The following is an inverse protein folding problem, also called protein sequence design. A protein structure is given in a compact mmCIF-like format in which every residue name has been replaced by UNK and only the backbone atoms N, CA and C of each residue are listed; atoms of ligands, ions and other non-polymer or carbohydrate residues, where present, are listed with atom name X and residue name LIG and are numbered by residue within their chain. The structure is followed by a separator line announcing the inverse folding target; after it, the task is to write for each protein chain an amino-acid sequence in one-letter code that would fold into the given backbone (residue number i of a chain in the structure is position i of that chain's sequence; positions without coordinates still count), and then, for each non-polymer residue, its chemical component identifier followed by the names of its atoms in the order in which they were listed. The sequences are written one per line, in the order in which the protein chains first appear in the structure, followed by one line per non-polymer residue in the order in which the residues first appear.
data_IF_394217456114
#
_entry.id   IF_394217456114
#
_cell.length_a   1.000
_cell.length_b   1.000
_cell.length_c   1.000
_cell.angle_alpha   90.00
_cell.angle_beta   90.00
_cell.angle_gamma   90.00
#
_symmetry.space_group_name_H-M   'P 1'
#
loop_
_entity.id
_entity.type
_entity.pdbx_description
1 polymer ?
#
# COMPACT_ATOMS: atom_id res chain seq x y z
N UNK A 1 -14.93 8.53 10.95
CA UNK A 1 -14.10 7.90 9.62
C UNK A 1 -15.54 6.52 9.32
N UNK A 2 -15.72 6.37 8.49
CA UNK A 2 -17.04 5.24 8.40
C UNK A 2 -15.98 4.23 9.17
N UNK A 3 -16.82 3.36 10.23
CA UNK A 3 -16.20 2.15 10.95
C UNK A 3 -16.64 0.95 10.17
N UNK A 4 -16.59 0.87 8.46
CA UNK A 4 -16.65 -0.16 7.41
C UNK A 4 -16.09 0.22 6.30
N UNK A 5 -14.78 1.76 6.07
CA UNK A 5 -14.59 1.89 5.13
C UNK A 5 -13.22 1.17 4.66
N UNK A 6 -13.41 -0.46 4.14
CA UNK A 6 -12.26 -1.20 3.54
C UNK A 6 -11.49 -0.53 2.89
N UNK A 7 -9.96 -0.40 3.41
CA UNK A 7 -9.25 0.31 2.55
C UNK A 7 -8.30 -1.03 1.71
N UNK A 8 -9.14 -1.10 0.68
CA UNK A 8 -8.11 -2.21 -0.32
C UNK A 8 -7.04 -1.70 -0.90
N UNK A 9 -5.91 -2.15 -0.66
CA UNK A 9 -4.67 -2.04 -1.57
C UNK A 9 -4.25 -3.53 -2.52
N UNK A 10 -3.57 -2.77 -3.48
CA UNK A 10 -2.53 -3.65 -4.10
C UNK A 10 -1.12 -4.24 -3.54
N UNK A 11 -0.44 -5.28 -4.29
CA UNK A 11 0.92 -5.56 -3.15
C UNK A 11 1.35 -4.42 -3.61
N UNK A 12 1.68 -3.69 -4.72
CA UNK A 12 2.89 -2.56 -4.86
C UNK A 12 2.49 -1.34 -3.86
N UNK A 13 0.84 -1.19 -3.91
CA UNK A 13 0.46 -0.58 -3.12
C UNK A 13 0.88 -0.61 -1.45
N UNK A 14 0.90 -1.39 -1.16
CA UNK A 14 1.29 -2.81 0.10
C UNK A 14 2.59 -2.14 0.16
N UNK A 15 3.75 -2.68 -0.75
CA UNK A 15 5.11 -2.18 -0.60
C UNK A 15 5.30 -1.01 0.06
N UNK A 16 4.69 0.02 -1.15
CA UNK A 16 4.99 1.86 -1.01
C UNK A 16 4.86 2.16 -0.01
N UNK A 17 3.72 1.24 1.16
CA UNK A 17 2.82 1.97 2.55
C UNK A 17 4.00 0.97 3.40
N UNK A 18 4.18 0.14 3.43
CA UNK A 18 5.21 -0.59 4.02
C UNK A 18 6.78 0.23 4.49
N UNK A 19 7.02 0.34 2.78
CA UNK A 19 8.52 1.25 2.46
C UNK A 19 8.39 2.85 3.23
N UNK A 20 6.98 3.37 3.39
CA UNK A 20 7.25 4.93 4.02
C UNK A 20 7.31 4.39 5.66
N UNK A 21 6.37 3.33 6.17
CA UNK A 21 6.35 3.20 7.53
C UNK A 21 7.34 2.77 8.41
N UNK A 22 8.36 1.99 7.29
CA UNK A 22 9.68 1.72 8.13
C UNK A 22 10.83 2.76 7.63
N UNK A 23 10.69 3.88 6.40
CA UNK A 23 11.30 4.71 6.75
C UNK A 23 10.96 5.82 7.83
N UNK A 24 9.56 6.13 8.03
CA UNK A 24 9.37 7.04 8.92
C UNK A 24 9.68 6.83 10.38
N UNK A 25 9.34 5.21 10.96
CA UNK A 25 9.51 4.78 11.84
C UNK A 25 11.27 4.29 12.19
N UNK A 26 12.45 4.21 11.15
CA UNK A 26 13.80 3.65 11.91
C UNK A 26 14.46 4.81 11.13
N UNK A 27 14.24 5.94 10.51
CA UNK A 27 15.02 7.37 9.86
C UNK A 27 14.44 8.82 10.86
N UNK A 28 13.14 8.61 9.98
CA UNK A 28 12.65 9.84 10.33
C UNK A 28 12.47 10.91 11.45
N UNK A 29 11.73 9.40 12.96
CA UNK A 29 11.29 9.57 13.81
C UNK A 29 12.93 9.45 14.60
N UNK A 30 13.64 9.38 13.90
CA UNK A 30 15.28 9.03 14.69
C UNK A 30 15.53 10.11 14.75
N UNK A 31 15.30 10.86 13.38
CA UNK A 31 16.34 12.30 13.57
C UNK A 31 15.60 12.98 13.91
N UNK A 32 14.11 13.25 14.18
CA UNK A 32 13.41 14.32 15.13
C UNK A 32 13.86 13.73 16.49
N UNK A 33 14.30 13.04 16.50
CA UNK A 33 14.70 12.70 18.39
C UNK A 33 16.00 13.34 18.53
N UNK A 34 16.86 13.20 17.71
CA UNK A 34 18.03 13.99 17.29
C UNK A 34 18.01 15.46 17.55
N UNK A 35 17.28 16.09 16.85
CA UNK A 35 16.83 17.42 16.62
C UNK A 35 16.11 17.88 17.81
N UNK A 36 15.00 17.32 18.29
CA UNK A 36 14.56 17.79 20.12
C UNK A 36 15.85 17.68 20.50
N UNK A 37 17.08 16.97 20.85
CA UNK A 37 17.93 16.92 21.63
C UNK A 37 18.97 18.52 21.54
N UNK A 38 19.13 18.63 20.42
CA UNK A 38 20.41 19.41 19.72
C UNK A 38 19.60 20.71 19.99
N UNK A 39 18.29 20.51 19.76
CA UNK A 39 17.50 22.18 20.17
C UNK A 39 17.16 22.92 21.72
N UNK A 40 16.91 21.35 22.21
CA UNK A 40 17.09 21.76 23.81
C UNK A 40 18.48 22.04 24.54
N UNK A 41 19.80 21.51 23.89
CA UNK A 41 21.31 21.99 24.66
C UNK A 41 21.24 23.12 24.39
N UNK A 42 20.45 24.26 23.43
CA UNK A 42 20.64 25.62 22.91
C UNK A 42 20.44 26.39 24.29
N UNK A 43 19.44 25.78 25.42
CA UNK A 43 19.63 26.64 26.45
C UNK A 43 18.02 27.36 26.88
N UNK A 44 17.74 28.03 25.84
CA UNK A 44 16.65 29.41 25.75
C UNK A 44 15.77 28.53 25.19
N UNK A 45 14.58 28.16 25.38
CA UNK A 45 13.46 27.53 25.14
C UNK A 45 12.30 28.17 24.55
N UNK A 46 12.65 29.52 24.97
CA UNK A 46 11.54 30.58 24.84
C UNK A 46 11.14 31.61 23.82
N UNK A 47 12.22 31.25 22.80
CA UNK A 47 12.14 31.44 21.39
C UNK A 47 12.99 30.67 20.50
N UNK A 48 12.72 29.50 21.07
CA UNK A 48 13.72 28.33 20.04
C UNK A 48 12.84 28.00 18.83
N UNK A 49 13.19 28.90 17.65
CA UNK A 49 12.64 28.44 16.24
C UNK A 49 13.22 26.75 15.80
N UNK A 50 13.77 26.49 16.22
CA UNK A 50 14.62 25.27 16.28
C UNK A 50 13.62 23.84 16.71
N UNK A 51 13.68 24.14 18.08
CA UNK A 51 12.51 23.26 19.04
C UNK A 51 11.36 23.36 18.41
N UNK A 52 10.68 24.52 18.42
CA UNK A 52 9.40 24.71 17.91
C UNK A 52 9.12 23.67 16.21
N UNK A 53 9.71 23.93 14.97
CA UNK A 53 10.24 23.36 14.00
C UNK A 53 9.79 21.73 14.19
N UNK A 54 11.35 20.90 14.97
CA UNK A 54 11.02 20.12 15.43
C UNK A 54 9.67 19.20 16.08
N UNK A 55 9.47 20.14 16.97
CA UNK A 55 8.13 19.25 17.38
C UNK A 55 6.64 19.69 16.82
N UNK A 56 6.50 20.58 15.31
CA UNK A 56 5.82 20.23 14.18
C UNK A 56 6.35 19.10 13.71
N UNK A 57 7.48 19.07 13.20
CA UNK A 57 7.89 17.68 12.49
C UNK A 57 7.51 16.07 13.19
N UNK A 58 8.05 16.36 14.51
CA UNK A 58 7.31 15.12 15.40
C UNK A 58 5.54 15.10 15.33
N UNK A 59 5.09 15.60 15.20
CA UNK A 59 3.42 15.93 15.26
C UNK A 59 3.44 15.34 13.88
N UNK A 60 3.74 15.51 12.63
CA UNK A 60 3.38 15.21 11.49
C UNK A 60 4.25 14.15 11.77
N UNK A 61 5.08 13.38 11.56
CA UNK A 61 5.76 12.27 11.47
C UNK A 61 4.89 11.12 12.42
N UNK A 62 4.22 11.46 13.44
CA UNK A 62 3.62 10.55 14.28
C UNK A 62 2.25 10.28 13.67
N UNK A 63 1.55 11.46 13.68
CA UNK A 63 0.23 11.48 12.98
C UNK A 63 0.28 10.67 11.80
N UNK A 64 1.24 10.51 10.15
CA UNK A 64 1.52 9.65 9.71
C UNK A 64 1.28 8.17 10.05
N UNK A 65 2.34 7.99 10.98
CA UNK A 65 3.06 6.85 11.46
C UNK A 65 1.40 5.72 11.87
N UNK A 66 0.80 7.12 12.55
CA UNK A 66 -0.34 6.07 12.82
C UNK A 66 -1.26 5.90 11.99
N UNK A 67 -1.57 6.89 10.86
CA UNK A 67 -2.61 6.64 9.50
C UNK A 67 -2.14 5.41 8.91
N UNK A 68 -0.92 4.99 8.48
CA UNK A 68 -0.20 3.95 7.75
C UNK A 68 -0.42 2.54 8.61
N UNK A 69 -0.22 2.68 9.87
CA UNK A 69 -0.59 1.75 10.84
C UNK A 69 -2.07 1.63 10.65
N UNK A 70 -2.75 2.37 10.46
CA UNK A 70 -4.67 1.88 10.43
C UNK A 70 -4.58 1.32 9.50
N UNK A 71 -3.84 2.01 8.10
CA UNK A 71 -3.92 1.18 6.83
C UNK A 71 -3.79 -0.68 6.72
N UNK A 72 -2.38 -0.57 7.19
CA UNK A 72 -1.57 -2.03 7.53
C UNK A 72 -2.65 -2.72 8.41
N UNK A 73 -3.26 -2.18 9.21
CA UNK A 73 -4.19 -2.74 9.85
C UNK A 73 -5.12 -3.77 9.40
N UNK A 74 -6.34 -2.30 8.47
CA UNK A 74 -6.74 -3.01 8.34
C UNK A 74 -7.36 -2.85 6.30
N UNK A 75 -6.55 -3.42 5.84
CA UNK A 75 -6.25 -3.48 4.14
C UNK A 75 -7.09 -4.46 3.38
N UNK A 76 -7.65 -4.56 2.19
CA UNK A 76 -7.79 -5.47 1.66
C UNK A 76 -7.31 -5.96 0.50
N UNK A 77 -6.26 -6.99 0.63
CA UNK A 77 -5.50 -7.21 -0.88
C UNK A 77 -6.50 -7.70 -1.72
N UNK A 78 -6.29 -6.79 -2.72
CA UNK A 78 -7.04 -7.05 -4.11
C UNK A 78 -5.65 -7.57 -5.20
N UNK A 79 -5.93 -8.23 -6.41
CA UNK A 79 -5.23 -8.88 -6.78
C UNK A 79 -4.03 -9.70 -6.53
N UNK A 80 -4.47 -10.61 -5.67
CA UNK A 80 -3.87 -11.80 -5.20
C UNK A 80 -3.92 -13.30 -5.24
N UNK A 81 -3.35 -13.40 -6.86
CA UNK A 81 -3.06 -14.56 -7.09
C UNK A 81 -2.14 -15.88 -6.48
N UNK A 82 -2.43 -16.09 -5.70
CA UNK A 82 -1.34 -17.27 -4.99
C UNK A 82 -1.89 -18.35 -5.26
N UNK A 83 -0.36 -18.96 -5.62
CA UNK A 83 -0.54 -20.54 -6.14
C UNK A 83 0.17 -21.36 -5.44
N UNK A 84 0.69 -21.05 -4.52
CA UNK A 84 1.78 -21.85 -3.50
C UNK A 84 0.39 -22.49 -2.16
N UNK A 85 0.50 -23.84 -2.31
CA UNK A 85 -0.05 -24.75 -1.22
C UNK A 85 0.45 -24.26 -0.17
N UNK A 86 -0.74 -24.50 1.00
CA UNK A 86 -0.77 -23.61 2.51
C UNK A 86 0.55 -24.12 3.36
N UNK A 87 0.87 -25.11 3.08
CA UNK A 87 2.21 -25.72 3.59
C UNK A 87 3.35 -24.98 3.43
N UNK A 88 3.56 -24.67 1.84
CA UNK A 88 4.76 -24.09 1.07
C UNK A 88 4.46 -22.44 1.61
N UNK A 89 3.18 -22.02 2.03
CA UNK A 89 3.26 -20.32 2.62
C UNK A 89 3.95 -20.18 3.87
N UNK A 90 3.22 -21.37 4.65
CA UNK A 90 3.45 -21.67 6.42
C UNK A 90 5.20 -21.65 6.16
N UNK A 91 5.52 -22.59 5.59
CA UNK A 91 7.35 -22.79 5.62
C UNK A 91 8.31 -21.31 5.07
N UNK A 92 7.33 -20.86 4.10
CA UNK A 92 7.66 -19.36 3.57
C UNK A 92 7.74 -17.86 4.42
N UNK A 93 6.46 -18.18 5.67
CA UNK A 93 6.51 -17.41 6.14
C UNK A 93 7.50 -17.25 7.89
N UNK A 94 7.93 -18.55 7.91
CA UNK A 94 8.18 -18.84 9.56
C UNK A 94 9.96 -18.69 9.01
N UNK A 95 10.94 -18.85 7.62
CA UNK A 95 11.88 -18.51 6.98
C UNK A 95 11.78 -16.71 6.97
N UNK A 96 11.15 -16.10 6.34
CA UNK A 96 10.57 -14.79 6.24
C UNK A 96 10.63 -13.96 8.07
N UNK A 97 10.12 -14.52 8.82
CA UNK A 97 9.83 -14.39 10.13
C UNK A 97 11.28 -14.29 11.27
N UNK A 98 12.15 -15.15 10.39
CA UNK A 98 13.48 -15.32 10.59
C UNK A 98 14.82 -14.31 10.38
N UNK A 99 14.29 -14.01 9.23
CA UNK A 99 15.02 -12.77 8.63
C UNK A 99 14.81 -11.31 8.48
N UNK A 100 13.67 -12.13 8.59
CA UNK A 100 13.08 -10.25 9.54
C UNK A 100 13.34 -9.92 10.76
N UNK A 101 13.57 -11.32 11.96
CA UNK A 101 14.33 -10.87 12.86
C UNK A 101 15.84 -10.53 13.12
N UNK A 102 16.24 -10.96 11.64
CA UNK A 102 18.11 -10.32 11.72
C UNK A 102 18.15 -9.69 11.06
N UNK A 103 17.61 -8.61 9.80
CA UNK A 103 17.34 -7.85 9.29
C UNK A 103 16.92 -6.54 10.13
N UNK A 104 16.13 -7.01 11.17
CA UNK A 104 16.31 -5.52 12.39
C UNK A 104 17.47 -5.98 13.37
N UNK A 105 18.41 -6.53 13.81
CA UNK A 105 19.36 -6.25 14.39
C UNK A 105 20.60 -5.56 13.08
N UNK A 106 20.67 -5.82 11.98
CA UNK A 106 20.92 -5.24 10.94
C UNK A 106 20.73 -3.84 10.80
N UNK A 107 19.68 -3.14 10.67
CA UNK A 107 18.96 -2.07 11.32
C UNK A 107 19.80 -1.24 12.62
N UNK A 108 19.56 -1.96 13.73
CA UNK A 108 20.38 -1.64 15.21
C UNK A 108 21.85 -0.97 14.67
N UNK A 109 22.57 -2.00 14.53
CA UNK A 109 23.93 -2.22 13.85
C UNK A 109 23.76 -0.82 13.22
N UNK A 110 23.66 -0.65 12.04
CA UNK A 110 23.84 0.24 10.69
C UNK A 110 23.47 1.58 11.59
N UNK A 111 22.43 2.20 12.37
CA UNK A 111 22.17 3.16 12.96
C UNK A 111 23.44 3.73 14.26
N UNK A 112 24.23 2.57 14.56
CA UNK A 112 25.21 3.38 14.88
C UNK A 112 25.87 4.16 14.41
N UNK A 113 26.14 3.91 12.84
CA UNK A 113 26.60 5.15 11.92
C UNK A 113 25.38 6.19 11.96
N UNK A 114 25.00 6.51 12.36
CA UNK A 114 24.14 7.52 11.84
C UNK A 114 22.55 7.22 11.43
N UNK A 115 21.66 7.92 11.34
CA UNK A 115 20.52 7.91 10.48
C UNK A 115 20.07 8.79 9.58
N UNK A 116 21.32 9.71 9.12
CA UNK A 116 21.03 10.82 8.40
C UNK A 116 21.06 10.23 6.72
N UNK A 117 20.73 10.46 5.49
CA UNK A 117 20.41 10.83 4.32
C UNK A 117 22.31 10.24 3.51
N UNK A 118 23.38 10.19 4.22
CA UNK A 118 24.29 9.98 3.91
C UNK A 118 24.86 7.95 4.34
N UNK A 119 23.99 7.62 5.08
CA UNK A 119 23.98 6.41 5.81
C UNK A 119 22.92 5.66 4.18
N UNK A 120 23.75 5.17 3.67
CA UNK A 120 22.99 4.44 2.66
C UNK A 120 22.62 2.62 2.47
N UNK A 121 23.75 2.42 3.48
CA UNK A 121 23.64 0.53 4.02
C UNK A 121 22.18 0.66 4.83
N UNK A 122 21.93 2.02 5.87
CA UNK A 122 20.75 1.67 6.83
C UNK A 122 19.53 2.11 5.69
N UNK A 123 19.36 2.99 4.21
CA UNK A 123 18.36 3.07 3.74
C UNK A 123 18.13 1.15 2.82
N UNK A 124 19.11 1.02 2.32
CA UNK A 124 19.29 -0.88 1.38
C UNK A 124 18.66 -1.49 2.66
N UNK A 125 19.06 -1.36 3.87
CA UNK A 125 18.87 -2.77 4.61
C UNK A 125 17.07 -2.41 5.46
N UNK A 126 16.79 -1.10 5.38
CA UNK A 126 15.42 -0.56 5.12
C UNK A 126 14.55 -0.83 4.18
N UNK A 127 14.74 -1.12 2.83
CA UNK A 127 14.07 -1.44 1.95
C UNK A 127 13.81 -2.61 1.99
N UNK A 128 14.72 -3.35 2.15
CA UNK A 128 14.77 -5.24 2.18
C UNK A 128 13.71 -5.07 3.52
N UNK A 129 13.79 -4.85 4.68
CA UNK A 129 12.69 -4.93 5.71
C UNK A 129 11.58 -4.49 5.46
N UNK A 130 11.26 -3.71 4.20
CA UNK A 130 10.10 -3.61 3.41
C UNK A 130 9.24 -4.47 2.71
N UNK A 131 10.37 -5.19 1.57
CA UNK A 131 9.56 -6.40 1.29
C UNK A 131 9.85 -7.75 1.51
N UNK A 132 10.27 -7.97 2.94
CA UNK A 132 10.19 -8.88 3.60
C UNK A 132 9.00 -8.54 4.43
N UNK A 133 8.37 -7.51 5.44
CA UNK A 133 7.19 -7.09 5.66
C UNK A 133 6.02 -7.53 4.75
N UNK A 134 6.39 -6.63 3.48
CA UNK A 134 5.35 -6.71 2.13
C UNK A 134 4.47 -8.33 2.08
N UNK A 135 5.91 -8.97 1.78
CA UNK A 135 5.68 -10.36 1.74
C UNK A 135 4.92 -11.02 3.06
N UNK A 136 5.43 -11.36 4.25
CA UNK A 136 4.51 -11.94 5.07
C UNK A 136 3.03 -11.62 5.42
N UNK A 137 2.96 -10.19 5.58
CA UNK A 137 1.34 -9.73 5.26
C UNK A 137 0.41 -10.34 4.20
N UNK A 138 0.94 -10.93 2.54
CA UNK A 138 0.89 -11.03 1.97
C UNK A 138 0.51 -12.89 2.08
N UNK A 139 1.24 -13.38 2.86
CA UNK A 139 0.87 -14.58 3.22
C UNK A 139 0.05 -14.88 4.60
N UNK A 140 0.47 -14.45 5.09
CA UNK A 140 -1.06 -14.31 6.14
C UNK A 140 -2.34 -13.94 5.91
N UNK A 141 -2.37 -12.64 4.84
CA UNK A 141 -3.71 -12.39 4.26
C UNK A 141 -4.17 -13.60 3.06
N UNK A 142 -3.50 -14.35 2.83
CA UNK A 142 -3.80 -15.44 1.68
C UNK A 142 -4.21 -16.60 2.58
N UNK A 143 -3.50 -16.74 3.64
CA UNK A 143 -4.02 -17.99 4.73
C UNK A 143 -5.26 -18.19 4.98
N UNK A 144 -5.19 -16.94 5.49
CA UNK A 144 -7.00 -16.32 6.11
C UNK A 144 -7.72 -16.35 5.40
N UNK A 145 -7.71 -15.84 3.91
CA UNK A 145 -8.81 -15.74 3.11
C UNK A 145 -8.66 -17.40 2.28
N UNK A 146 -7.92 -18.25 2.45
CA UNK A 146 -8.02 -19.60 2.04
C UNK A 146 -9.56 -20.10 2.27
N UNK A 147 -10.14 -20.18 3.44
CA UNK A 147 -11.24 -20.87 4.36
C UNK A 147 -12.09 -20.09 3.14
N UNK A 148 -12.53 -19.21 2.71
CA UNK A 148 -13.66 -18.59 2.20
C UNK A 148 -13.97 -19.13 0.70
N UNK A 149 -13.08 -19.58 -0.07
CA UNK A 149 -13.31 -20.06 -1.48
C UNK A 149 -15.06 -20.70 -1.79
N UNK A 150 -16.28 -19.85 -2.14
CA UNK A 150 -17.10 -20.04 -2.95
C UNK A 150 -16.57 -19.71 -3.94
N UNK A 151 -16.63 -20.99 -5.29
CA UNK A 151 -16.98 -20.76 -6.59
C UNK A 151 -18.31 -19.83 -7.28
N UNK A 152 -17.54 -18.44 -7.51
CA UNK A 152 -18.00 -17.09 -8.01
C UNK A 152 -17.39 -16.64 -9.07
N UNK A 153 -18.54 -16.82 -10.58
CA UNK A 153 -18.03 -16.64 -12.06
C UNK A 153 -17.27 -15.57 -11.79
N UNK A 154 -16.10 -15.31 -12.38
CA UNK A 154 -15.30 -13.89 -12.44
C UNK A 154 -16.28 -13.07 -12.70
N UNK A 155 -15.48 -11.85 -11.89
CA UNK A 155 -16.56 -10.89 -11.86
C UNK A 155 -15.76 -9.26 -12.17
N UNK A 156 -15.70 -8.20 -12.24
CA UNK A 156 -15.15 -7.14 -11.86
C UNK A 156 -15.27 -7.04 -11.08
N UNK A 157 -13.85 -7.07 -10.28
CA UNK A 157 -14.23 -6.54 -8.63
C UNK A 157 -12.74 -5.54 -8.56
N UNK A 158 -12.47 -4.81 -7.38
CA UNK A 158 -11.08 -3.88 -6.85
C UNK A 158 -10.40 -4.91 -7.14
N UNK A 159 -9.25 -4.26 -7.48
CA UNK A 159 -7.98 -5.42 -8.55
C UNK A 159 -8.33 -5.38 -9.08
N UNK A 160 -9.24 -5.97 -10.61
CA UNK A 160 -9.45 -6.66 -11.27
C UNK A 160 -8.57 -5.71 -12.70
N UNK A 161 -8.12 -6.19 -13.43
CA UNK A 161 -7.62 -6.03 -14.78
C UNK A 161 -8.69 -5.84 -15.51
N UNK A 162 -9.05 -5.10 -16.53
CA UNK A 162 -10.46 -5.27 -17.53
C UNK A 162 -10.10 -4.31 -18.50
N UNK A 163 -10.47 -5.68 -19.49
CA UNK A 163 -10.08 -4.72 -21.20
C UNK A 163 -10.97 -4.00 -21.16
N UNK A 164 -11.68 -3.03 -21.80
CA UNK A 164 -12.92 -2.55 -22.43
C UNK A 164 -12.65 -2.26 -23.94
N UNK A 165 -13.95 -2.21 -24.37
CA UNK A 165 -14.23 -1.67 -26.17
C UNK A 165 -15.21 -0.78 -25.54
N UNK A 166 -15.08 0.36 -26.02
CA UNK A 166 -15.95 1.60 -26.43
C UNK A 166 -16.68 1.55 -27.62
N UNK A 167 -17.68 1.12 -27.53
CA UNK A 167 -18.58 0.99 -28.69
C UNK A 167 -19.03 1.99 -29.86
N UNK A 168 -18.96 3.19 -29.36
CA UNK A 168 -18.86 4.09 -30.30
C UNK A 168 -17.73 4.45 -30.54
N UNK A 169 -16.96 4.12 -30.84
CA UNK A 169 -15.02 4.65 -30.81
C UNK A 169 -14.67 3.58 -31.55
N UNK A 170 -14.83 2.24 -31.19
CA UNK A 170 -14.34 1.04 -31.52
C UNK A 170 -12.80 1.32 -31.23
N UNK A 171 -12.75 1.18 -29.75
CA UNK A 171 -11.32 1.52 -29.16
C UNK A 171 -11.23 0.35 -28.24
N UNK A 172 -9.83 0.01 -27.75
CA UNK A 172 -10.02 -1.00 -26.80
C UNK A 172 -9.14 -0.26 -25.97
N UNK A 173 -9.61 -0.59 -24.51
CA UNK A 173 -8.38 0.31 -23.38
C UNK A 173 -8.31 -0.59 -22.03
N UNK A 174 -7.06 -0.12 -21.76
CA UNK A 174 -7.30 -1.54 -20.46
C UNK A 174 -7.03 -1.01 -19.15
N UNK A 175 -7.85 -1.07 -17.76
CA UNK A 175 -7.77 -0.38 -16.87
C UNK A 175 -7.44 -1.06 -15.76
N UNK A 176 -6.86 -0.93 -14.67
CA UNK A 176 -6.85 -1.53 -13.13
C UNK A 176 -7.78 -0.98 -12.63
N UNK A 177 -8.92 -1.85 -12.43
CA UNK A 177 -9.81 -1.13 -10.92
C UNK A 177 -8.73 -0.90 -9.76
N UNK A 178 -8.95 0.38 -9.18
CA UNK A 178 -8.14 0.01 -7.67
C UNK A 178 -8.76 1.25 -6.58
N UNK A 179 -8.36 1.40 -5.43
CA UNK A 179 -9.34 2.42 -4.46
C UNK A 179 -8.56 3.37 -4.74
N UNK A 180 -9.23 4.49 -4.37
CA UNK A 180 -9.10 6.04 -4.69
C UNK A 180 -7.90 6.43 -4.29
N UNK A 181 -6.99 6.07 -3.24
CA UNK A 181 -5.50 6.09 -2.77
C UNK A 181 -4.60 5.93 -3.97
N UNK A 182 -5.01 4.92 -4.54
CA UNK A 182 -4.20 4.23 -5.20
C UNK A 182 -4.39 4.55 -6.88
N UNK A 183 -5.57 5.15 -7.34
CA UNK A 183 -5.52 5.57 -8.38
C UNK A 183 -4.27 6.41 -9.32
N UNK A 184 -4.31 5.95 -10.44
CA UNK A 184 -3.47 6.82 -11.35
C UNK A 184 -3.75 6.58 -12.73
N UNK A 185 -4.90 7.35 -12.97
CA UNK A 185 -5.16 7.28 -14.71
C UNK A 185 -4.46 7.50 -15.62
N UNK A 186 -3.42 8.21 -15.61
CA UNK A 186 -2.04 8.37 -16.64
C UNK A 186 -1.88 6.88 -16.87
N UNK A 187 -1.58 5.79 -15.54
CA UNK A 187 -1.28 4.62 -15.75
C UNK A 187 -2.21 3.50 -15.97
N UNK A 188 -3.63 3.92 -16.53
CA UNK A 188 -4.74 3.21 -16.22
C UNK A 188 -5.17 2.90 -15.04
N UNK A 189 -4.88 2.88 -14.17
CA UNK A 189 -5.40 2.54 -12.71
C UNK A 189 -6.61 3.92 -12.25
N UNK A 190 -7.59 3.23 -12.35
CA UNK A 190 -8.69 4.01 -11.98
C UNK A 190 -9.98 3.72 -10.83
N UNK A 191 -9.79 5.25 -9.88
CA UNK A 191 -10.24 5.00 -8.77
C UNK A 191 -11.78 3.73 -9.07
N UNK A 192 -12.12 3.11 -8.14
CA UNK A 192 -13.43 2.89 -7.96
C UNK A 192 -14.64 3.75 -7.56
N UNK A 193 -14.31 4.71 -7.27
CA UNK A 193 -15.27 5.82 -7.20
C UNK A 193 -15.81 6.65 -8.59
N UNK A 194 -14.87 6.27 -9.51
CA UNK A 194 -15.33 7.05 -11.25
C UNK A 194 -16.66 6.42 -11.68
N UNK A 195 -16.99 6.92 -12.42
CA UNK A 195 -18.38 6.22 -13.19
C UNK A 195 -18.29 5.55 -13.92
N UNK A 196 -16.86 4.70 -14.54
CA UNK A 196 -16.33 4.18 -15.25
C UNK A 196 -16.34 2.53 -14.34
N UNK A 197 -15.52 2.69 -13.51
CA UNK A 197 -15.00 1.93 -12.47
C UNK A 197 -16.88 1.02 -12.01
N UNK A 198 -17.71 2.46 -11.61
CA UNK A 198 -18.56 2.07 -10.70
C UNK A 198 -19.71 1.12 -11.64
N UNK A 199 -19.60 1.45 -13.08
CA UNK A 199 -20.35 1.05 -13.78
C UNK A 199 -20.05 -0.63 -14.46
N UNK A 200 -18.54 -0.77 -14.23
CA UNK A 200 -17.73 -1.92 -14.19
C UNK A 200 -18.31 -3.14 -13.13
N UNK A 201 -18.04 -2.66 -12.06
CA UNK A 201 -18.19 -3.83 -10.67
C UNK A 201 -18.94 -4.86 -10.74
N UNK A 202 -18.68 -6.00 -10.22
CA UNK A 202 -19.85 -7.08 -10.14
C UNK A 202 -20.29 -7.67 -11.82
N UNK A 203 -19.60 -7.12 -13.10
CA UNK A 203 -19.99 -7.25 -14.37
C UNK A 203 -19.00 -8.10 -14.85
N UNK A 204 -19.30 -8.98 -15.62
CA UNK A 204 -18.92 -10.23 -16.23
C UNK A 204 -18.32 -9.86 -17.67
N UNK A 205 -17.13 -10.64 -17.88
CA UNK A 205 -17.19 -10.89 -19.43
C UNK A 205 -18.24 -10.71 -20.65
N UNK A 206 -18.40 -9.61 -20.97
CA UNK A 206 -19.47 -10.21 -22.89
C UNK A 206 -20.27 -8.98 -22.07
N UNK A 207 -20.48 -8.61 -20.74
CA UNK A 207 -21.26 -7.56 -20.51
C UNK A 207 -20.99 -6.25 -21.12
N UNK A 208 -21.92 -5.65 -21.95
CA UNK A 208 -22.16 -4.29 -22.39
C UNK A 208 -22.56 -3.14 -21.31
N UNK A 209 -22.30 -2.48 -20.73
CA UNK A 209 -22.72 -1.32 -19.77
C UNK A 209 -22.47 -0.07 -20.14
N UNK A 210 -23.32 0.72 -19.70
CA UNK A 210 -23.69 2.55 -19.54
C UNK A 210 -22.92 3.20 -18.64
N UNK A 211 -22.37 3.77 -19.04
CA UNK A 211 -21.03 4.84 -17.93
C UNK A 211 -22.06 6.16 -18.35
N UNK A 212 -22.41 6.59 -17.43
CA UNK A 212 -23.20 7.51 -17.30
C UNK A 212 -22.55 8.86 -16.93
N UNK A 213 -22.12 9.86 -17.79
CA UNK A 213 -21.46 10.86 -17.58
C UNK A 213 -21.91 11.92 -18.41
N UNK A 214 -21.55 13.12 -19.06
CA UNK A 214 -22.28 14.02 -19.34
C UNK A 214 -22.83 13.90 -20.74
N UNK A 215 -22.31 12.98 -21.48
CA UNK A 215 -22.58 11.83 -22.43
C UNK A 215 -22.31 10.67 -22.50
N UNK A 216 -23.30 10.11 -21.99
CA UNK A 216 -23.47 8.88 -21.74
C UNK A 216 -22.82 7.45 -23.09
N UNK A 217 -22.05 6.52 -22.83
CA UNK A 217 -21.38 6.01 -23.82
C UNK A 217 -21.48 4.47 -23.17
N UNK A 218 -21.23 3.48 -24.23
CA UNK A 218 -21.62 2.27 -23.90
C UNK A 218 -19.97 1.19 -24.00
N UNK A 219 -20.22 0.26 -22.87
CA UNK A 219 -18.34 -0.26 -23.20
C UNK A 219 -18.80 -1.85 -22.89
N UNK A 220 -17.94 -2.25 -23.80
CA UNK A 220 -18.25 -4.12 -23.45
C UNK A 220 -16.97 -4.45 -23.14
N UNK A 221 -16.86 -5.62 -21.94
CA UNK A 221 -15.74 -5.96 -21.02
C UNK A 221 -15.45 -6.87 -21.86
N UNK A 222 -14.19 -7.14 -22.43
CA UNK A 222 -13.43 -8.20 -23.19
C UNK A 222 -13.03 -9.47 -22.51
N UNK A 223 -12.47 -8.76 -21.67
CA UNK A 223 -11.30 -9.38 -20.65
C UNK A 223 -11.77 -9.23 -19.35
N UNK A 224 -11.20 -9.81 -18.44
CA UNK A 224 -11.21 -9.63 -16.80
C UNK A 224 -9.92 -10.90 -16.22
N UNK A 225 -8.93 -10.09 -15.69
CA UNK A 225 -7.43 -10.69 -15.17
C UNK A 225 -8.04 -10.77 -13.75
#
# INVERSE_FOLDING_TARGET
MDENKVIALTIEGLTKLEKEQIRLLHIERVQVVEELKAARSQGDLSENADYDAARDRQARVEATIKENDYVLTNFELIDLDEKASREQLQEELENLREEKSLVNDEILEAKKNGVGDDNIELFEICDKLAEIGTRIRTIEYALKNETTKKSSKKTVKLGSKVVILTLDEEEEEEYTIVGTVEADPINGKISNETPLAMALLERKVGDIVTVFVGHPYKVEIKKID
#
